data_IF_022106014456
#
_entry.id   IF_022106014456
#
_cell.length_a   1.000
_cell.length_b   1.000
_cell.length_c   1.000
_cell.angle_alpha   90.00
_cell.angle_beta   90.00
_cell.angle_gamma   90.00
#
_symmetry.space_group_name_H-M   'P 1'
#
loop_
_entity.id
_entity.type
_entity.pdbx_description
1 polymer ?
#
# COMPACT_ATOMS: atom_id res chain seq x y z
N UNK A 1 20.88 17.66 21.18
CA UNK A 1 19.36 17.36 20.98
C UNK A 1 19.81 15.78 20.96
N UNK A 2 18.66 14.84 21.03
CA UNK A 2 18.94 13.80 20.65
C UNK A 2 18.80 13.37 19.04
N UNK A 3 19.40 12.42 18.69
CA UNK A 3 19.40 12.46 17.27
C UNK A 3 17.75 11.99 16.79
N UNK A 4 17.06 12.03 17.45
CA UNK A 4 15.69 11.24 16.73
C UNK A 4 15.11 12.78 16.96
N UNK A 5 15.03 13.68 17.83
CA UNK A 5 15.01 14.92 18.07
C UNK A 5 15.04 15.60 16.48
N UNK A 6 16.59 15.64 16.44
CA UNK A 6 16.96 16.06 15.08
C UNK A 6 16.53 16.01 14.09
N UNK A 7 16.08 14.39 13.44
CA UNK A 7 15.44 13.44 12.88
C UNK A 7 14.24 14.85 12.14
N UNK A 8 13.16 14.61 13.24
CA UNK A 8 11.93 15.55 13.26
C UNK A 8 12.02 16.86 12.46
N UNK A 9 13.20 17.41 13.27
CA UNK A 9 13.00 18.81 13.17
C UNK A 9 13.67 19.14 11.71
N UNK A 10 14.99 18.00 11.45
CA UNK A 10 14.86 18.27 9.68
C UNK A 10 14.35 17.77 8.71
N UNK A 11 13.00 16.87 8.95
CA UNK A 11 12.34 16.40 8.44
C UNK A 11 10.93 17.59 8.32
N UNK A 12 10.45 18.57 9.72
CA UNK A 12 9.89 19.67 9.45
C UNK A 12 9.96 20.72 8.66
N UNK A 13 11.66 20.77 8.49
CA UNK A 13 11.83 22.02 8.29
C UNK A 13 12.03 21.54 6.30
N UNK A 14 11.91 20.62 5.93
CA UNK A 14 12.27 20.12 4.57
C UNK A 14 11.02 20.29 4.09
N UNK A 15 9.82 19.68 4.76
CA UNK A 15 8.18 19.98 4.77
C UNK A 15 7.63 21.55 4.35
N UNK A 16 8.23 22.45 5.57
CA UNK A 16 7.69 23.40 5.37
C UNK A 16 8.46 24.58 4.15
N UNK A 17 9.88 24.09 3.75
CA UNK A 17 10.46 24.56 2.22
C UNK A 17 9.80 24.43 1.80
N UNK A 18 8.81 23.18 1.49
CA UNK A 18 8.01 22.45 -0.57
C UNK A 18 6.87 23.15 -0.56
N UNK A 19 6.54 24.14 -1.21
CA UNK A 19 5.76 25.21 -1.41
C UNK A 19 4.59 24.61 -3.09
N UNK A 20 3.72 24.44 -3.49
CA UNK A 20 2.01 24.06 -2.08
C UNK A 20 2.81 22.58 -1.05
N UNK A 21 2.55 23.28 0.03
CA UNK A 21 3.57 22.05 1.11
C UNK A 21 2.21 20.74 0.85
N UNK A 22 3.76 19.19 1.09
CA UNK A 22 3.28 18.03 0.85
C UNK A 22 2.00 17.64 1.29
N UNK A 23 1.45 16.95 0.84
CA UNK A 23 -0.09 16.34 1.34
C UNK A 23 0.37 14.32 1.69
N UNK A 24 0.71 14.02 3.13
CA UNK A 24 1.10 12.80 3.29
C UNK A 24 -0.54 12.31 3.24
N UNK A 25 -0.29 11.19 3.90
CA UNK A 25 -1.54 10.33 4.24
C UNK A 25 -2.22 10.37 5.64
N UNK A 26 -2.80 10.66 6.44
CA UNK A 26 -3.08 11.17 7.88
C UNK A 26 -2.31 9.83 8.86
N UNK A 27 -2.85 8.67 8.04
CA UNK A 27 -2.73 7.69 9.11
C UNK A 27 -1.66 7.20 9.02
N UNK A 28 -0.09 7.89 8.19
CA UNK A 28 1.27 7.85 8.67
C UNK A 28 1.80 8.73 9.58
N UNK A 29 1.18 9.89 9.63
CA UNK A 29 2.07 10.73 10.24
C UNK A 29 2.03 10.49 11.91
N UNK A 30 1.53 9.66 12.61
CA UNK A 30 2.16 8.77 13.73
C UNK A 30 3.30 8.19 13.65
N UNK A 31 4.03 7.92 12.79
CA UNK A 31 5.25 7.24 12.41
C UNK A 31 6.64 8.44 12.71
N UNK A 32 6.04 9.08 12.22
CA UNK A 32 6.90 10.81 12.55
C UNK A 32 7.59 10.90 13.93
N UNK A 33 6.27 10.63 14.74
CA UNK A 33 6.36 10.76 16.17
C UNK A 33 6.55 9.40 17.02
N UNK A 34 6.83 8.19 16.27
CA UNK A 34 7.01 7.11 16.72
C UNK A 34 8.79 6.67 17.24
N UNK A 35 9.34 7.04 18.10
CA UNK A 35 10.89 6.78 18.75
C UNK A 35 11.18 5.29 18.25
N UNK A 36 10.55 3.92 18.21
CA UNK A 36 10.62 2.76 17.57
C UNK A 36 10.87 2.60 16.31
N UNK A 37 9.56 3.84 15.47
CA UNK A 37 10.14 3.60 13.71
C UNK A 37 11.58 4.80 13.41
N UNK A 38 11.56 5.56 13.88
CA UNK A 38 12.51 6.88 13.46
C UNK A 38 13.66 6.01 14.35
N UNK A 39 14.22 4.98 15.06
CA UNK A 39 14.95 4.41 15.14
C UNK A 39 15.15 3.31 14.50
N UNK A 40 14.58 2.23 13.42
CA UNK A 40 14.28 1.78 12.67
C UNK A 40 15.01 2.90 11.55
N UNK A 41 14.75 3.77 10.94
CA UNK A 41 15.24 4.88 10.06
C UNK A 41 16.65 5.09 10.17
N UNK A 42 16.94 5.88 11.12
CA UNK A 42 18.04 5.97 11.55
C UNK A 42 19.31 4.55 11.65
N UNK A 43 18.88 3.90 12.48
CA UNK A 43 20.10 2.32 11.93
C UNK A 43 19.91 2.40 10.15
N UNK A 44 18.47 2.17 9.48
CA UNK A 44 18.59 1.85 7.77
C UNK A 44 19.82 2.92 7.60
N UNK A 45 19.94 4.45 7.70
CA UNK A 45 20.50 5.54 6.90
C UNK A 45 21.92 4.93 8.18
N UNK A 46 22.70 4.25 8.75
CA UNK A 46 23.73 4.39 9.17
C UNK A 46 23.91 4.90 10.12
N UNK A 47 23.23 5.82 11.14
CA UNK A 47 23.30 6.33 12.22
C UNK A 47 23.52 8.29 11.52
N UNK A 48 23.26 7.81 10.67
CA UNK A 48 23.30 9.63 9.73
C UNK A 48 21.63 10.14 9.36
N UNK A 49 21.95 11.38 10.43
CA UNK A 49 20.58 11.86 10.84
C UNK A 49 20.23 12.72 10.01
N UNK A 50 20.96 13.27 8.87
CA UNK A 50 20.61 13.88 7.89
C UNK A 50 19.50 12.91 6.77
N UNK A 51 20.46 11.93 5.99
CA UNK A 51 19.73 10.87 5.33
C UNK A 51 18.61 9.98 6.05
N UNK A 52 18.69 9.98 6.78
CA UNK A 52 17.46 9.34 8.36
C UNK A 52 15.67 10.60 7.86
N UNK A 53 16.13 11.62 7.99
CA UNK A 53 14.89 12.39 7.51
C UNK A 53 14.73 12.55 6.02
N UNK A 54 15.64 12.58 5.50
CA UNK A 54 15.62 12.31 3.60
C UNK A 54 14.57 11.22 3.27
N UNK A 55 14.70 9.96 4.18
CA UNK A 55 14.62 8.46 3.58
C UNK A 55 12.91 8.76 4.52
N UNK A 56 12.88 9.42 5.71
CA UNK A 56 11.01 9.70 6.40
C UNK A 56 10.85 10.45 5.05
N UNK A 57 11.09 11.43 4.61
CA UNK A 57 10.34 12.67 4.29
C UNK A 57 9.88 11.37 2.68
N UNK A 58 10.65 10.62 1.71
CA UNK A 58 10.94 9.76 0.83
C UNK A 58 9.82 8.73 1.24
N UNK A 59 9.27 7.89 2.41
CA UNK A 59 8.41 7.21 3.01
C UNK A 59 7.18 7.31 2.74
N UNK A 60 6.95 9.00 3.12
CA UNK A 60 5.83 9.31 3.68
C UNK A 60 5.30 9.80 2.29
N UNK A 61 5.52 10.43 1.38
CA UNK A 61 5.64 10.88 -0.39
C UNK A 61 5.38 9.59 -0.76
N UNK A 62 6.26 8.45 -0.96
CA UNK A 62 6.26 7.39 -1.33
C UNK A 62 4.54 6.62 -1.21
N UNK A 63 4.47 6.61 0.27
CA UNK A 63 3.00 5.46 0.80
C UNK A 63 1.97 6.62 0.33
N UNK A 64 2.06 7.49 -0.04
CA UNK A 64 0.91 8.55 -0.11
C UNK A 64 0.42 7.82 -1.62
N UNK A 65 1.32 8.28 -2.52
CA UNK A 65 1.79 8.06 -4.27
C UNK A 65 0.99 6.93 -4.92
N UNK A 66 1.59 5.41 -3.66
CA UNK A 66 1.14 4.31 -4.09
C UNK A 66 0.25 3.71 -3.58
N UNK A 67 -0.59 4.33 -2.44
CA UNK A 67 -1.99 4.05 -1.70
C UNK A 67 -1.50 2.94 -0.64
N UNK A 68 -0.48 2.83 0.08
CA UNK A 68 -0.05 2.04 0.75
C UNK A 68 -1.34 1.22 1.83
N UNK A 69 -1.54 2.57 2.52
CA UNK A 69 -2.67 2.21 3.73
C UNK A 69 -4.17 1.72 3.20
N UNK A 70 -4.11 1.52 1.77
CA UNK A 70 -5.05 1.19 1.16
C UNK A 70 -5.34 -0.11 0.63
N UNK A 71 -4.08 -0.56 0.52
CA UNK A 71 -4.00 -1.96 -0.04
C UNK A 71 -4.51 -2.90 0.66
N UNK A 72 -5.19 -4.13 -0.18
CA UNK A 72 -5.89 -4.82 0.62
C UNK A 72 -6.64 -5.94 -0.14
N UNK A 73 -7.07 -7.05 -0.08
CA UNK A 73 -7.72 -8.29 -0.80
C UNK A 73 -8.19 -7.58 -2.06
N UNK A 74 -9.27 -6.58 -1.66
CA UNK A 74 -10.21 -5.93 -2.41
C UNK A 74 -9.21 -4.79 -3.58
N UNK A 75 -8.40 -5.28 -3.78
CA UNK A 75 -7.62 -3.82 -5.07
C UNK A 75 -6.23 -4.76 -5.11
N UNK A 76 -5.94 -5.84 -4.87
CA UNK A 76 -4.74 -6.47 -5.69
C UNK A 76 -5.41 -7.55 -6.40
N UNK A 77 -4.22 -8.47 -7.46
CA UNK A 77 -4.59 -9.32 -8.27
C UNK A 77 -5.00 -10.56 -7.19
N UNK A 78 -6.50 -10.83 -7.24
CA UNK A 78 -6.40 -12.50 -6.30
C UNK A 78 -5.41 -13.66 -6.98
N UNK A 79 -5.59 -13.84 -8.02
CA UNK A 79 -5.11 -14.91 -9.15
C UNK A 79 -3.44 -14.85 -8.70
N UNK A 80 -2.75 -13.55 -9.01
CA UNK A 80 -1.36 -13.69 -8.22
C UNK A 80 -1.43 -13.69 -6.52
N UNK A 81 -2.26 -13.44 -5.74
CA UNK A 81 -2.56 -13.73 -4.43
C UNK A 81 -2.46 -15.13 -4.45
N UNK A 82 -3.45 -16.29 -5.01
CA UNK A 82 -3.52 -17.39 -4.16
C UNK A 82 -2.83 -18.52 -5.23
N UNK A 83 -1.62 -17.95 -6.18
CA UNK A 83 -0.77 -18.92 -6.70
C UNK A 83 -0.07 -19.55 -5.86
N UNK A 84 0.61 -18.65 -5.23
CA UNK A 84 2.19 -18.89 -4.53
C UNK A 84 3.11 -18.45 -4.71
N UNK A 85 2.76 -17.67 -5.83
CA UNK A 85 4.52 -17.02 -5.43
C UNK A 85 5.24 -15.98 -4.71
N UNK A 86 4.16 -15.46 -3.38
CA UNK A 86 4.76 -14.97 -2.57
C UNK A 86 4.03 -15.46 -0.98
N UNK A 87 3.79 -15.86 -0.24
CA UNK A 87 4.17 -16.17 1.18
C UNK A 87 4.89 -16.25 2.07
N UNK A 88 4.34 -16.48 3.84
CA UNK A 88 4.75 -16.41 4.74
C UNK A 88 4.77 -18.42 5.10
N UNK A 89 6.15 -18.85 5.67
CA UNK A 89 6.10 -20.57 6.46
C UNK A 89 7.24 -20.71 7.40
N UNK A 90 7.56 -20.59 8.56
CA UNK A 90 8.58 -20.71 8.92
C UNK A 90 9.51 -19.85 9.45
N UNK A 91 10.10 -20.03 10.26
CA UNK A 91 11.28 -18.95 11.04
C UNK A 91 12.84 -19.35 10.81
N UNK A 92 13.21 -18.23 10.54
CA UNK A 92 14.91 -18.45 10.50
C UNK A 92 15.62 -18.97 11.74
N UNK A 93 16.37 -19.13 12.20
CA UNK A 93 17.89 -19.35 13.28
C UNK A 93 17.62 -18.22 14.02
N UNK A 94 17.05 -17.25 13.67
CA UNK A 94 17.32 -15.54 14.72
C UNK A 94 15.82 -14.99 15.17
N UNK A 95 14.66 -16.90 14.60
CA UNK A 95 13.67 -16.56 15.06
C UNK A 95 12.21 -15.19 13.77
N UNK A 96 13.08 -14.69 12.88
CA UNK A 96 12.85 -14.08 11.99
C UNK A 96 11.94 -15.03 11.14
N UNK A 97 10.53 -14.46 10.43
CA UNK A 97 9.62 -15.25 9.85
C UNK A 97 10.71 -15.13 8.28
N UNK A 98 10.06 -16.19 7.42
CA UNK A 98 10.20 -16.27 6.35
C UNK A 98 9.35 -15.65 5.61
N UNK A 99 9.81 -14.68 4.79
CA UNK A 99 8.49 -14.31 3.53
C UNK A 99 9.69 -14.97 2.28
N UNK A 100 9.16 -15.69 2.01
CA UNK A 100 9.59 -16.92 0.56
C UNK A 100 8.70 -16.23 -0.71
N UNK A 101 9.49 -16.24 -1.43
CA UNK A 101 9.25 -15.83 -3.26
C UNK A 101 9.35 -17.23 -4.12
N UNK A 102 8.20 -17.91 -4.37
CA UNK A 102 8.37 -19.39 -5.25
C UNK A 102 8.74 -18.99 -6.18
N UNK A 103 10.06 -18.65 -6.83
CA UNK A 103 10.73 -17.91 -7.85
C UNK A 103 9.85 -18.74 -9.44
N UNK A 104 10.09 -20.15 -9.37
CA UNK A 104 9.69 -20.89 -10.50
C UNK A 104 7.88 -20.64 -11.03
N UNK A 105 7.51 -19.97 -9.86
CA UNK A 105 6.04 -19.57 -9.82
C UNK A 105 5.44 -18.42 -11.09
N UNK A 106 6.67 -17.51 -11.02
CA UNK A 106 7.07 -16.64 -11.99
C UNK A 106 7.47 -16.91 -13.67
N UNK A 107 6.67 -16.18 -14.83
CA UNK A 107 7.12 -16.25 -15.63
C UNK A 107 6.91 -15.11 -16.58
N UNK A 108 8.22 -14.57 -16.67
CA UNK A 108 8.51 -13.82 -17.24
C UNK A 108 7.65 -12.96 -18.37
N UNK A 109 7.30 -11.93 -18.91
CA UNK A 109 5.84 -11.86 -19.58
C UNK A 109 4.83 -12.37 -19.96
N UNK A 110 4.59 -13.22 -18.85
CA UNK A 110 2.98 -13.65 -18.49
C UNK A 110 1.97 -13.45 -17.95
N UNK A 111 2.79 -12.46 -17.26
CA UNK A 111 2.10 -12.00 -15.36
C UNK A 111 2.13 -10.49 -15.77
N UNK A 112 1.39 -9.74 -15.10
CA UNK A 112 1.00 -8.30 -14.77
C UNK A 112 2.33 -7.83 -13.93
N UNK A 113 3.24 -7.04 -15.03
CA UNK A 113 4.38 -6.92 -13.28
C UNK A 113 3.92 -6.07 -12.45
N UNK A 114 3.15 -5.02 -12.71
CA UNK A 114 2.01 -4.25 -12.37
C UNK A 114 1.39 -4.74 -11.06
N UNK A 115 0.44 -5.52 -10.87
CA UNK A 115 -0.09 -6.32 -10.18
C UNK A 115 0.67 -7.51 -9.46
N UNK A 116 1.70 -8.47 -10.11
CA UNK A 116 3.17 -8.46 -8.92
C UNK A 116 3.97 -7.86 -8.11
N UNK A 117 4.14 -6.47 -8.33
CA UNK A 117 4.46 -5.35 -7.80
C UNK A 117 3.30 -4.96 -6.46
N UNK A 118 2.08 -4.82 -7.03
CA UNK A 118 0.93 -4.32 -6.19
C UNK A 118 0.71 -5.35 -4.63
N UNK A 119 1.30 -6.70 -4.84
CA UNK A 119 0.79 -7.96 -4.45
C UNK A 119 2.14 -7.74 -3.43
N UNK A 120 3.22 -8.19 -3.93
CA UNK A 120 4.37 -7.94 -3.17
C UNK A 120 4.51 -6.90 -2.04
N UNK A 121 4.31 -5.38 -2.36
CA UNK A 121 3.79 -4.67 -1.22
C UNK A 121 2.67 -4.59 0.02
N UNK A 122 1.44 -5.84 -0.52
CA UNK A 122 0.66 -6.09 0.00
C UNK A 122 0.87 -7.04 1.09
N UNK A 123 2.27 -7.84 0.64
CA UNK A 123 2.77 -8.82 1.81
C UNK A 123 3.60 -7.98 2.20
N UNK A 124 4.65 -6.72 2.76
CA UNK A 124 5.38 -6.04 2.82
C UNK A 124 4.37 -5.62 4.11
N UNK A 125 3.22 -5.20 3.59
CA UNK A 125 2.50 -4.34 4.74
C UNK A 125 1.81 -5.64 5.47
N UNK A 126 1.40 -6.62 5.09
CA UNK A 126 0.75 -7.85 6.05
C UNK A 126 1.75 -8.26 7.07
N UNK A 127 3.35 -7.99 6.88
CA UNK A 127 4.36 -8.74 7.49
C UNK A 127 4.64 -7.81 8.42
N UNK A 128 4.74 -6.07 8.19
CA UNK A 128 4.83 -5.04 9.27
C UNK A 128 4.15 -5.42 10.37
N UNK A 129 2.17 -5.86 10.21
CA UNK A 129 1.72 -5.42 10.91
C UNK A 129 1.86 -7.26 11.82
N UNK A 130 1.89 -8.52 11.17
CA UNK A 130 2.03 -9.64 11.88
C UNK A 130 3.17 -9.53 13.02
N UNK A 131 4.37 -9.12 12.24
CA UNK A 131 5.72 -9.15 12.94
C UNK A 131 5.65 -7.67 13.96
N UNK A 132 4.72 -7.11 13.73
CA UNK A 132 5.06 -6.06 15.05
C UNK A 132 6.02 -5.04 14.79
N UNK A 133 7.04 -4.90 13.09
CA UNK A 133 8.07 -4.12 12.63
C UNK A 133 9.36 -5.03 13.25
N UNK A 134 9.46 -5.88 13.33
CA UNK A 134 10.41 -6.95 13.55
C UNK A 134 10.95 -7.05 12.20
N UNK A 135 12.39 -7.57 11.86
CA UNK A 135 12.86 -8.46 10.45
C UNK A 135 12.22 -9.22 10.25
N UNK A 136 11.96 -9.98 8.99
CA UNK A 136 11.84 -10.76 8.26
C UNK A 136 13.22 -11.05 7.22
N UNK A 137 13.04 -12.69 7.08
CA UNK A 137 13.62 -13.32 5.96
C UNK A 137 13.57 -13.53 4.86
N UNK A 138 14.04 -12.54 4.06
CA UNK A 138 13.60 -12.73 2.58
C UNK A 138 14.16 -14.33 2.03
N UNK A 139 13.47 -15.42 1.78
CA UNK A 139 13.66 -16.62 1.13
C UNK A 139 13.37 -16.88 -0.41
N UNK A 140 14.00 -16.61 -1.40
CA UNK A 140 14.31 -16.99 -2.36
C UNK A 140 14.45 -18.77 -2.98
N UNK A 141 12.78 -18.92 -3.13
CA UNK A 141 12.94 -20.42 -3.62
C UNK A 141 13.34 -20.70 -5.18
N UNK A 142 14.69 -20.93 -5.75
CA UNK A 142 14.71 -21.18 -6.80
C UNK A 142 15.15 -22.60 -7.26
N UNK A 143 14.37 -23.54 -6.59
CA UNK A 143 14.70 -24.59 -6.86
C UNK A 143 13.46 -24.84 -8.58
N UNK A 144 14.38 -25.80 -9.47
CA UNK A 144 13.71 -25.53 -10.75
C UNK A 144 13.40 -24.85 -11.65
N UNK A 145 14.38 -23.43 -11.38
CA UNK A 145 14.01 -22.01 -12.45
C UNK A 145 14.77 -22.36 -13.12
N UNK A 146 14.67 -21.45 -14.52
CA UNK A 146 15.58 -21.28 -15.52
C UNK A 146 15.10 -19.73 -16.16
N UNK A 147 15.67 -19.43 -17.00
CA UNK A 147 15.80 -18.12 -17.86
C UNK A 147 14.91 -17.43 -17.41
N UNK A 148 13.76 -17.90 -17.68
CA UNK A 148 12.21 -17.33 -17.86
C UNK A 148 11.51 -17.05 -16.66
N UNK A 149 12.18 -17.16 -15.49
CA UNK A 149 11.98 -17.01 -13.80
C UNK A 149 12.62 -15.60 -13.53
N UNK A 150 13.56 -15.40 -14.10
CA UNK A 150 14.31 -14.04 -13.94
C UNK A 150 14.06 -13.05 -14.25
N UNK A 151 13.33 -12.22 -14.21
CA UNK A 151 12.91 -10.70 -14.01
C UNK A 151 14.11 -9.68 -13.49
N UNK A 152 14.71 -8.99 -14.01
CA UNK A 152 15.60 -7.52 -13.70
C UNK A 152 14.59 -6.67 -13.32
N UNK A 153 14.03 -6.62 -13.80
CA UNK A 153 13.27 -5.48 -13.57
C UNK A 153 12.67 -5.52 -12.24
N UNK A 154 11.71 -6.79 -12.01
CA UNK A 154 11.24 -7.07 -10.83
C UNK A 154 11.91 -6.60 -9.17
N UNK A 155 13.11 -7.68 -9.78
CA UNK A 155 14.10 -7.58 -8.73
C UNK A 155 14.58 -6.39 -8.36
N UNK A 156 14.86 -5.67 -9.37
CA UNK A 156 15.58 -4.06 -9.14
C UNK A 156 14.07 -2.79 -8.01
N UNK A 157 12.92 -3.17 -8.35
CA UNK A 157 12.17 -2.91 -7.58
C UNK A 157 12.17 -3.06 -6.72
N UNK A 158 11.93 -4.54 -6.27
CA UNK A 158 11.85 -5.02 -4.83
C UNK A 158 13.18 -4.71 -4.17
N UNK A 159 14.01 -4.63 -4.68
CA UNK A 159 15.48 -3.89 -3.84
C UNK A 159 15.51 -2.30 -3.69
N UNK A 160 14.98 -1.64 -4.84
CA UNK A 160 14.09 -0.23 -4.53
C UNK A 160 13.13 0.23 -3.27
N UNK A 161 12.48 -0.83 -3.37
CA UNK A 161 11.09 -0.72 -2.17
C UNK A 161 11.82 -0.72 -1.29
N UNK A 162 12.72 -2.12 -0.75
CA UNK A 162 13.39 -2.17 0.50
C UNK A 162 14.46 -1.22 1.25
N UNK A 163 14.96 -1.17 0.18
CA UNK A 163 16.43 -0.07 0.28
C UNK A 163 15.70 1.20 0.76
N UNK A 164 14.60 1.99 -0.02
CA UNK A 164 14.03 3.23 0.03
C UNK A 164 13.00 3.97 1.16
N UNK A 165 11.83 2.41 1.11
CA UNK A 165 10.35 2.45 2.27
C UNK A 165 10.68 1.99 3.17
N UNK A 166 11.01 0.72 3.59
CA UNK A 166 11.14 -0.21 4.33
C UNK A 166 12.28 -0.56 5.21
N UNK A 167 12.14 0.23 6.44
CA UNK A 167 13.60 0.72 7.32
C UNK A 167 13.99 -0.90 7.85
N UNK A 168 15.03 -0.82 8.07
CA UNK A 168 15.85 -1.87 8.68
C UNK A 168 14.62 -3.19 8.67
N UNK A 169 14.07 -3.89 7.69
CA UNK A 169 12.94 -4.34 7.69
C UNK A 169 14.04 -6.07 7.24
N UNK A 170 14.80 -6.44 6.86
CA UNK A 170 15.35 -8.14 6.23
C UNK A 170 16.52 -7.81 7.53
N UNK A 171 16.93 -9.38 7.76
CA UNK A 171 17.46 -10.15 8.75
C UNK A 171 18.58 -11.04 7.55
N UNK A 172 18.20 -11.80 7.29
CA UNK A 172 18.64 -12.22 5.69
C UNK A 172 18.15 -12.23 4.17
N UNK A 173 19.15 -12.52 3.21
CA UNK A 173 18.26 -12.83 1.93
C UNK A 173 18.82 -14.14 1.67
N UNK A 174 18.23 -15.04 1.40
CA UNK A 174 18.21 -16.03 1.37
C UNK A 174 17.67 -16.52 0.01
N UNK A 175 19.21 -16.87 -0.99
CA UNK A 175 19.03 -17.54 -1.66
C UNK A 175 18.75 -19.16 -2.14
N UNK A 176 18.04 -19.72 -2.16
CA UNK A 176 17.61 -21.38 -2.05
C UNK A 176 18.02 -22.32 -3.83
N UNK A 177 18.97 -23.16 -3.51
CA UNK A 177 19.03 -23.87 -5.09
C UNK A 177 19.04 -23.25 -6.44
N UNK A 178 19.92 -21.88 -6.21
CA UNK A 178 20.25 -20.94 -7.15
C UNK A 178 20.54 -21.85 -8.47
N UNK A 179 20.11 -22.68 -9.61
CA UNK A 179 20.26 -22.46 -10.94
C UNK A 179 21.99 -22.02 -11.71
N UNK A 180 22.94 -22.84 -11.94
CA UNK A 180 24.10 -21.91 -12.30
C UNK A 180 23.70 -21.29 -13.83
N UNK A 181 22.33 -21.33 -14.39
CA UNK A 181 21.84 -20.94 -15.74
C UNK A 181 21.76 -19.30 -15.01
N UNK A 182 21.45 -19.16 -14.04
CA UNK A 182 21.19 -17.97 -13.52
C UNK A 182 22.14 -16.73 -12.82
N UNK A 183 23.12 -17.56 -12.71
CA UNK A 183 24.16 -16.54 -12.47
C UNK A 183 24.77 -15.43 -12.98
N UNK A 184 24.53 -15.19 -14.51
CA UNK A 184 24.88 -13.78 -15.27
C UNK A 184 23.65 -12.63 -14.43
N UNK A 185 22.55 -12.95 -14.56
CA UNK A 185 21.24 -12.03 -14.65
C UNK A 185 21.34 -12.06 -12.30
N UNK A 186 22.29 -13.30 -12.00
CA UNK A 186 22.33 -12.81 -10.30
C UNK A 186 23.43 -11.85 -9.86
N UNK A 187 24.10 -11.93 -10.52
CA UNK A 187 25.51 -11.04 -11.02
C UNK A 187 25.26 -9.36 -10.67
N UNK A 188 24.19 -9.21 -12.12
CA UNK A 188 23.68 -8.24 -11.89
C UNK A 188 22.95 -7.69 -10.58
N UNK A 189 21.86 -8.93 -10.64
CA UNK A 189 20.92 -8.49 -9.28
C UNK A 189 21.78 -8.03 -8.15
N UNK A 190 23.00 -8.88 -8.00
CA UNK A 190 23.54 -8.26 -6.56
C UNK A 190 24.67 -6.93 -6.72
N UNK A 191 25.37 -6.63 -7.83
CA UNK A 191 25.70 -5.49 -7.64
C UNK A 191 24.39 -4.57 -7.79
N UNK A 192 23.15 -4.23 -7.94
CA UNK A 192 22.43 -3.82 -7.26
C UNK A 192 21.85 -3.69 -5.71
N UNK A 193 22.47 -4.54 -5.27
CA UNK A 193 22.47 -4.46 -3.62
C UNK A 193 23.24 -3.70 -3.02
N UNK A 194 22.65 -3.16 -2.10
CA UNK A 194 23.39 -1.76 -0.92
C UNK A 194 24.48 -2.69 0.17
N UNK A 195 25.64 -2.62 0.13
CA UNK A 195 26.53 -3.07 0.93
C UNK A 195 25.94 -3.73 2.30
N UNK A 196 25.33 -3.39 3.01
CA UNK A 196 24.65 -3.99 4.13
C UNK A 196 23.91 -5.01 3.71
N UNK A 197 23.21 -5.47 2.93
CA UNK A 197 22.12 -6.63 2.37
C UNK A 197 23.30 -7.66 1.74
N UNK A 198 24.42 -6.78 1.20
CA UNK A 198 25.41 -7.99 0.71
C UNK A 198 25.66 -9.10 1.70
N UNK A 199 25.96 -8.08 3.00
CA UNK A 199 26.74 -8.64 4.49
C UNK A 199 25.69 -10.13 4.82
N UNK A 200 24.15 -9.63 4.73
CA UNK A 200 23.35 -10.57 4.81
C UNK A 200 22.81 -11.69 4.01
N UNK A 201 23.50 -11.56 2.45
CA UNK A 201 23.05 -12.28 1.67
C UNK A 201 23.72 -13.95 1.73
N UNK A 202 22.83 -14.84 1.73
CA UNK A 202 23.45 -16.19 1.98
C UNK A 202 23.20 -17.36 0.55
N UNK A 203 24.12 -17.56 0.02
CA UNK A 203 23.12 -18.78 -1.54
C UNK A 203 23.45 -19.75 -1.16
N UNK A 204 22.76 -20.99 -0.64
CA UNK A 204 22.76 -22.12 -0.52
C UNK A 204 21.83 -23.34 -0.72
N UNK A 205 22.42 -24.46 -0.69
CA UNK A 205 21.59 -25.38 -1.54
C UNK A 205 20.73 -26.69 0.00
N UNK A 206 20.24 -27.54 -0.30
CA UNK A 206 19.63 -28.77 0.63
C UNK A 206 20.01 -28.88 1.68
N UNK A 207 21.69 -29.18 1.43
CA UNK A 207 22.59 -29.78 2.74
C UNK A 207 23.27 -28.60 3.60
N UNK A 208 22.92 -27.52 3.57
CA UNK A 208 23.09 -26.43 3.95
C UNK A 208 21.89 -25.70 4.74
N UNK A 209 20.86 -25.63 4.53
CA UNK A 209 19.47 -25.25 4.81
C UNK A 209 19.29 -24.90 6.14
N UNK A 210 19.80 -26.20 6.91
CA UNK A 210 19.80 -26.34 8.62
C UNK A 210 20.66 -25.39 9.41
N UNK A 211 21.82 -24.94 9.01
CA UNK A 211 22.61 -24.27 9.10
C UNK A 211 21.66 -22.49 9.30
N UNK A 212 20.75 -22.70 8.52
CA UNK A 212 20.02 -20.94 8.90
C UNK A 212 18.28 -21.33 9.32
N UNK A 213 17.54 -22.52 9.04
CA UNK A 213 16.72 -22.43 9.24
C UNK A 213 16.18 -24.31 9.77
N UNK A 214 15.72 -24.30 10.92
CA UNK A 214 15.50 -25.75 11.50
C UNK A 214 14.88 -26.77 10.53
N UNK A 215 14.62 -27.56 10.66
CA UNK A 215 14.50 -28.89 9.77
C UNK A 215 12.67 -29.02 9.85
N UNK A 216 12.48 -28.70 11.24
CA UNK A 216 10.97 -28.44 11.93
C UNK A 216 10.11 -27.50 11.15
N UNK A 217 10.91 -26.15 10.68
CA UNK A 217 10.51 -24.78 9.91
C UNK A 217 10.58 -24.75 8.77
N UNK A 218 11.75 -25.94 8.54
CA UNK A 218 12.05 -26.12 6.35
C UNK A 218 10.33 -26.83 5.75
N UNK A 219 9.97 -26.47 4.92
CA UNK A 219 9.13 -27.54 4.13
C UNK A 219 9.82 -28.71 3.48
N UNK A 220 9.40 -29.82 3.17
CA UNK A 220 9.35 -30.79 3.00
C UNK A 220 9.95 -30.87 1.25
N UNK A 221 9.77 -29.93 0.64
CA UNK A 221 9.95 -30.34 -0.83
C UNK A 221 11.80 -29.30 -0.67
N UNK A 222 12.05 -28.70 0.68
CA UNK A 222 13.35 -28.06 0.82
C UNK A 222 14.38 -28.82 1.48
N UNK A 223 13.72 -30.45 1.59
CA UNK A 223 14.49 -31.44 2.31
C UNK A 223 14.40 -31.37 4.41
N UNK A 224 13.06 -30.49 4.31
CA UNK A 224 12.93 -30.35 5.78
C UNK A 224 11.67 -31.19 6.37
N UNK A 225 11.00 -30.69 7.28
CA UNK A 225 9.62 -31.70 8.40
C UNK A 225 8.64 -30.94 8.10
N UNK A 226 8.43 -29.63 7.36
CA UNK A 226 7.08 -28.82 7.45
C UNK A 226 6.26 -29.30 5.75
N UNK A 227 5.18 -29.98 6.17
CA UNK A 227 4.22 -30.98 5.29
C UNK A 227 3.56 -29.27 4.60
N UNK A 228 3.50 -28.59 4.88
CA UNK A 228 2.84 -27.23 5.25
C UNK A 228 2.58 -27.59 3.15
N UNK A 229 1.34 -27.26 2.41
CA UNK A 229 0.86 -26.29 1.33
C UNK A 229 0.46 -24.95 1.07
N UNK A 230 1.03 -24.11 0.22
CA UNK A 230 0.38 -22.94 -0.03
C UNK A 230 -1.05 -23.06 -0.12
N UNK A 231 -1.54 -22.55 0.42
CA UNK A 231 -3.21 -21.75 0.72
C UNK A 231 -3.02 -20.96 1.22
N UNK A 232 -3.89 -19.65 0.14
CA UNK A 232 -3.93 -17.92 0.71
C UNK A 232 -4.90 -17.80 1.85
N UNK A 233 -4.57 -17.67 2.89
CA UNK A 233 -5.24 -17.57 3.96
C UNK A 233 -5.25 -15.50 3.88
N UNK A 234 -6.95 -15.02 3.57
CA UNK A 234 -7.16 -13.98 3.65
C UNK A 234 -6.29 -13.32 5.26
N UNK A 235 -5.82 -12.00 5.22
CA UNK A 235 -5.78 -11.37 6.26
C UNK A 235 -6.74 -11.27 7.67
N UNK A 236 -6.59 -11.97 9.12
CA UNK A 236 -7.60 -11.47 9.50
C UNK A 236 -7.68 -9.89 10.02
N UNK A 237 -7.62 -8.67 9.49
CA UNK A 237 -7.41 -7.51 9.61
C UNK A 237 -8.79 -7.27 11.05
N UNK A 238 -8.04 -7.56 12.19
CA UNK A 238 -8.38 -7.10 13.35
C UNK A 238 -8.14 -5.80 12.81
N UNK A 239 -8.66 -4.57 12.30
CA UNK A 239 -8.78 -3.45 11.79
C UNK A 239 -8.73 -3.18 13.58
N UNK A 240 -7.68 -2.99 14.26
CA UNK A 240 -7.01 -1.97 15.37
C UNK A 240 -8.06 -1.01 16.23
N UNK A 241 -9.07 -1.56 17.01
CA UNK A 241 -9.82 -0.59 18.34
C UNK A 241 -8.82 0.62 18.09
N UNK A 242 -9.19 1.14 17.77
CA UNK A 242 -8.81 3.08 18.08
C UNK A 242 -9.40 2.49 19.71
N UNK A 243 -8.12 2.85 20.49
CA UNK A 243 -8.32 3.36 21.80
C UNK A 243 -8.38 4.48 21.68
N UNK A 244 -9.90 5.03 22.11
CA UNK A 244 -10.45 6.41 21.86
C UNK A 244 -10.59 6.42 23.86
N UNK A 245 -9.55 7.33 23.70
CA UNK A 245 -9.23 8.03 25.45
C UNK A 245 -10.94 8.34 25.31
N UNK A 246 -11.06 7.59 26.75
CA UNK A 246 -12.77 7.72 27.48
C UNK A 246 -13.00 9.80 27.57
N UNK A 247 -13.63 10.02 26.41
CA UNK A 247 -13.99 11.22 26.55
C UNK A 247 -15.78 10.78 26.83
N UNK A 248 -16.15 11.33 28.48
CA UNK A 248 -16.86 10.86 28.98
C UNK A 248 -18.53 11.10 28.13
N UNK A 249 -19.43 10.59 27.35
CA UNK A 249 -20.73 11.15 26.58
C UNK A 249 -21.61 10.33 26.09
N UNK A 250 -21.15 9.14 26.44
CA UNK A 250 -21.74 7.69 26.39
C UNK A 250 -22.84 7.45 27.37
N UNK A 251 -24.27 7.63 26.98
CA UNK A 251 -25.38 6.89 28.25
C UNK A 251 -25.68 6.16 27.93
N UNK A 252 -25.51 5.29 29.23
CA UNK A 252 -25.96 3.77 29.56
C UNK A 252 -27.43 2.78 29.38
N UNK A 253 -27.29 2.70 27.67
CA UNK A 253 -28.52 2.66 27.23
C UNK A 253 -28.56 2.27 25.47
N UNK A 254 -27.29 2.45 25.36
CA UNK A 254 -27.03 2.86 23.44
C UNK A 254 -26.52 1.76 22.75
N UNK A 255 -27.30 0.86 21.83
CA UNK A 255 -26.39 0.30 21.26
C UNK A 255 -24.75 0.39 20.57
N UNK A 256 -24.74 1.61 20.12
CA UNK A 256 -24.04 2.09 19.50
C UNK A 256 -23.28 3.47 19.69
N UNK A 257 -21.45 2.64 20.17
CA UNK A 257 -20.93 4.52 20.05
C UNK A 257 -20.48 5.04 18.80
N UNK A 258 -21.02 6.34 18.72
CA UNK A 258 -20.88 6.85 17.56
C UNK A 258 -19.79 8.35 17.60
N UNK A 259 -18.60 8.36 16.85
CA UNK A 259 -18.04 9.48 16.71
C UNK A 259 -17.86 10.10 14.67
N UNK A 260 -18.24 11.63 15.33
CA UNK A 260 -18.77 12.28 15.84
C UNK A 260 -20.16 12.08 16.48
N UNK A 261 -20.27 12.41 17.88
CA UNK A 261 -21.58 12.14 18.68
C UNK A 261 -22.92 12.75 18.25
N UNK A 262 -23.08 14.12 17.74
CA UNK A 262 -24.20 14.92 17.02
C UNK A 262 -24.01 15.56 15.78
N UNK A 263 -23.05 15.86 15.36
CA UNK A 263 -22.52 16.73 14.01
C UNK A 263 -21.64 15.99 13.36
N UNK A 264 -21.77 16.08 12.21
CA UNK A 264 -20.88 15.21 10.94
C UNK A 264 -20.57 16.88 10.50
N UNK A 265 -19.14 16.81 10.70
CA UNK A 265 -18.59 17.85 9.82
C UNK A 265 -17.74 17.38 8.55
N UNK A 266 -18.54 18.38 7.11
CA UNK A 266 -17.98 17.96 5.88
C UNK A 266 -17.14 19.05 5.42
N UNK A 267 -15.96 18.30 4.87
CA UNK A 267 -14.59 19.37 4.73
C UNK A 267 -14.72 18.99 3.01
N UNK A 268 -14.13 19.83 2.52
CA UNK A 268 -13.42 20.15 0.93
C UNK A 268 -12.22 19.48 0.86
N UNK A 269 -11.98 17.91 0.34
CA UNK A 269 -10.74 17.48 0.03
C UNK A 269 -10.53 17.45 -1.20
N UNK A 270 -9.73 18.48 -1.82
CA UNK A 270 -9.80 18.59 -3.63
C UNK A 270 -10.92 19.30 -4.18
N UNK A 271 -11.35 18.61 -4.97
CA UNK A 271 -12.88 18.46 -5.67
C UNK A 271 -13.69 18.03 -4.95
N UNK A 272 -13.90 17.32 -3.64
CA UNK A 272 -15.27 16.32 -3.15
C UNK A 272 -15.38 16.56 -1.77
N UNK A 273 -16.56 16.66 -1.55
CA UNK A 273 -17.23 16.97 -0.14
C UNK A 273 -17.49 15.93 0.77
N UNK A 274 -17.01 15.87 1.69
CA UNK A 274 -16.79 14.63 2.09
C UNK A 274 -16.96 15.00 4.31
N UNK A 275 -17.59 13.35 4.53
CA UNK A 275 -17.58 13.10 6.07
C UNK A 275 -17.57 12.04 6.36
N UNK A 276 -16.68 11.38 7.87
CA UNK A 276 -16.49 10.35 8.39
C UNK A 276 -17.15 10.01 9.66
N UNK A 277 -17.51 8.84 9.62
CA UNK A 277 -18.90 8.34 10.64
C UNK A 277 -17.79 7.31 11.27
N UNK A 278 -17.71 7.59 12.58
CA UNK A 278 -17.32 6.02 12.99
C UNK A 278 -18.24 5.31 14.19
N UNK A 279 -18.68 4.00 14.03
CA UNK A 279 -19.65 3.59 14.81
C UNK A 279 -18.76 2.12 15.58
N UNK A 280 -19.13 1.80 17.03
CA UNK A 280 -18.48 1.09 17.61
C UNK A 280 -19.80 0.06 18.46
N UNK A 281 -19.90 -1.20 18.19
CA UNK A 281 -20.89 -1.84 19.04
C UNK A 281 -20.49 -2.22 20.41
N UNK A 282 -21.37 -1.71 21.29
CA UNK A 282 -20.52 -1.71 22.69
C UNK A 282 -21.87 -2.88 23.05
N UNK A 283 -22.60 -3.51 22.61
CA UNK A 283 -23.51 -4.68 23.43
C UNK A 283 -22.96 -5.65 23.26
N UNK A 284 -22.93 -6.88 24.21
CA UNK A 284 -22.35 -8.18 24.14
C UNK A 284 -22.83 -9.13 22.97
N UNK A 285 -23.91 -8.74 21.96
CA UNK A 285 -24.32 -9.92 21.11
C UNK A 285 -23.77 -8.78 19.83
N UNK A 286 -24.31 -9.51 18.52
CA UNK A 286 -24.05 -8.71 17.40
C UNK A 286 -25.50 -7.74 16.83
N UNK A 287 -24.77 -6.47 16.37
CA UNK A 287 -25.81 -5.87 15.52
C UNK A 287 -25.50 -5.72 14.34
N UNK A 288 -26.73 -5.42 13.31
CA UNK A 288 -27.32 -4.64 12.37
C UNK A 288 -27.46 -3.10 12.11
N UNK A 289 -26.75 -2.61 11.54
CA UNK A 289 -27.01 -1.15 11.27
C UNK A 289 -27.43 -0.78 9.80
N UNK A 290 -28.47 0.38 9.65
CA UNK A 290 -28.79 1.01 8.57
C UNK A 290 -28.98 2.44 8.51
N UNK A 291 -27.70 3.07 7.54
CA UNK A 291 -28.25 4.53 7.65
C UNK A 291 -28.92 5.10 6.56
N UNK A 292 -29.38 6.39 6.95
CA UNK A 292 -30.61 6.96 6.18
C UNK A 292 -29.88 8.57 6.43
N UNK A 293 -30.52 9.55 4.87
CA UNK A 293 -30.50 10.85 5.22
C UNK A 293 -31.83 11.10 4.30
N UNK A 294 -32.28 12.89 5.29
CA UNK A 294 -33.59 13.54 4.49
C UNK A 294 -32.69 14.02 3.07
N UNK A 295 -31.65 13.81 2.44
CA UNK A 295 -31.21 13.42 1.14
C UNK A 295 -30.43 12.36 0.14
N UNK A 296 -31.26 11.66 0.00
CA UNK A 296 -30.77 10.67 -0.41
C UNK A 296 -29.73 10.81 -1.67
N UNK A 297 -30.63 11.65 -2.98
CA UNK A 297 -29.98 12.18 -4.23
C UNK A 297 -28.46 12.68 -3.71
N UNK A 298 -28.13 13.63 -2.66
CA UNK A 298 -27.19 14.15 -3.00
C UNK A 298 -25.84 13.63 -1.88
N UNK A 299 -25.93 12.26 -1.53
CA UNK A 299 -24.89 11.48 -0.67
C UNK A 299 -24.55 10.25 -1.39
N UNK A 300 -23.51 9.99 -1.29
CA UNK A 300 -23.06 8.69 -1.19
C UNK A 300 -22.37 7.58 0.00
N UNK A 301 -23.27 7.08 0.80
CA UNK A 301 -22.62 6.44 2.24
C UNK A 301 -22.26 5.10 2.14
N UNK A 302 -21.08 5.04 2.35
CA UNK A 302 -20.28 3.44 2.11
C UNK A 302 -19.87 3.18 3.19
N UNK A 303 -19.96 2.04 4.11
CA UNK A 303 -20.98 1.23 3.94
C UNK A 303 -22.55 2.02 4.13
N UNK A 304 -23.84 1.70 3.36
CA UNK A 304 -25.36 2.20 3.68
C UNK A 304 -25.97 1.47 4.88
N UNK A 305 -25.41 -0.08 5.14
CA UNK A 305 -26.07 -0.97 6.24
C UNK A 305 -24.88 -1.98 6.11
N UNK A 306 -24.93 -2.71 7.58
CA UNK A 306 -23.44 -3.97 7.70
C UNK A 306 -24.39 -4.59 9.19
N UNK A 307 -23.15 -5.39 9.19
CA UNK A 307 -23.23 -6.23 10.63
C UNK A 307 -22.18 -5.88 11.84
N UNK A 308 -22.01 -5.65 12.83
CA UNK A 308 -20.91 -5.44 13.82
C UNK A 308 -21.32 -6.12 14.67
N UNK A 309 -20.03 -7.14 14.97
CA UNK A 309 -19.84 -7.95 16.10
C UNK A 309 -19.23 -7.10 17.74
N UNK A 310 -19.43 -8.05 18.45
CA UNK A 310 -19.25 -7.08 19.92
C UNK A 310 -17.80 -6.21 19.69
N UNK A 311 -17.79 -5.19 20.10
CA UNK A 311 -16.66 -4.22 20.55
C UNK A 311 -16.03 -4.22 18.83
N UNK A 312 -16.15 -3.86 17.96
CA UNK A 312 -15.91 -4.04 16.87
C UNK A 312 -16.51 -2.07 16.50
N UNK A 313 -15.67 -1.83 15.64
CA UNK A 313 -16.21 -0.04 15.04
C UNK A 313 -15.27 -0.55 13.82
N UNK A 314 -16.61 0.43 13.00
CA UNK A 314 -16.78 0.33 11.40
C UNK A 314 -17.01 1.90 11.29
N UNK A 315 -15.68 2.29 9.86
CA UNK A 315 -16.01 3.83 9.48
C UNK A 315 -16.86 3.33 8.66
N UNK A 316 -17.46 4.86 8.60
CA UNK A 316 -18.87 4.86 7.25
C UNK A 316 -17.96 6.41 6.35
N UNK A 317 -18.12 6.27 5.16
CA UNK A 317 -17.78 7.47 4.96
C UNK A 317 -18.60 7.96 4.05
N UNK A 318 -18.63 9.38 4.21
CA UNK A 318 -20.38 10.18 3.48
C UNK A 318 -19.80 11.26 2.50
N UNK A 319 -19.56 10.88 1.23
CA UNK A 319 -19.13 11.66 0.17
C UNK A 319 -20.32 12.61 -0.78
N UNK A 320 -20.59 13.70 -0.51
CA UNK A 320 -21.68 14.69 -1.83
C UNK A 320 -20.87 14.80 -3.00
N UNK A 321 -22.44 13.96 -3.75
CA UNK A 321 -22.18 14.26 -5.37
C UNK A 321 -21.76 15.13 -5.62
N UNK A 322 -21.31 15.06 -6.97
CA UNK A 322 -20.84 16.21 -7.85
C UNK A 322 -22.01 17.59 -8.23
N UNK A 323 -21.85 18.62 -7.88
CA UNK A 323 -23.38 19.25 -8.89
C UNK A 323 -24.13 20.10 -7.31
N UNK A 324 -23.89 19.49 -6.14
CA UNK A 324 -24.07 20.18 -4.86
C UNK A 324 -23.64 21.29 -4.05
N UNK A 325 -23.41 22.49 -3.72
CA UNK A 325 -22.99 23.38 -2.62
C UNK A 325 -23.15 23.03 -1.38
N UNK A 326 -21.90 23.32 -0.76
CA UNK A 326 -22.02 23.38 1.09
C UNK A 326 -23.13 24.23 1.53
N UNK A 327 -23.25 24.96 1.50
CA UNK A 327 -25.35 25.82 2.31
C UNK A 327 -25.83 24.86 1.47
N UNK A 328 -26.42 23.68 0.96
CA UNK A 328 -27.59 23.05 1.21
C UNK A 328 -26.65 21.67 1.74
N UNK A 329 -25.48 21.39 2.19
CA UNK A 329 -25.20 20.27 3.16
C UNK A 329 -25.65 20.20 4.85
N UNK A 330 -25.77 21.75 4.95
CA UNK A 330 -26.06 22.18 7.06
C UNK A 330 -27.87 21.47 7.29
N UNK A 331 -28.53 21.34 5.84
CA UNK A 331 -30.02 21.55 6.71
C UNK A 331 -30.23 19.95 6.22
N UNK A 332 -29.18 18.86 6.38
CA UNK A 332 -29.53 17.37 5.90
C UNK A 332 -29.19 16.86 7.75
N UNK A 333 -29.84 15.69 7.83
CA UNK A 333 -29.97 15.06 8.46
C UNK A 333 -29.66 13.75 8.39
N UNK A 334 -28.60 13.11 9.10
CA UNK A 334 -28.76 11.30 9.02
C UNK A 334 -29.44 10.47 10.09
N UNK A 335 -29.58 9.57 9.94
CA UNK A 335 -30.35 8.32 10.92
C UNK A 335 -29.76 7.83 10.93
N UNK A 336 -29.01 7.26 11.74
CA UNK A 336 -28.71 5.31 12.36
C UNK A 336 -29.50 4.64 13.07
N UNK A 337 -29.59 3.51 12.30
CA UNK A 337 -31.09 2.38 12.96
C UNK A 337 -29.73 1.34 13.23
N UNK A 338 -30.16 1.25 14.85
CA UNK A 338 -29.67 -0.57 15.38
C UNK A 338 -30.40 -1.21 15.51
N UNK A 339 -30.39 -2.61 15.51
CA UNK A 339 -30.69 -3.76 16.13
C UNK A 339 -30.28 -4.99 16.28
N UNK A 340 -30.37 -5.66 17.03
CA UNK A 340 -29.66 -6.79 17.91
C UNK A 340 -30.02 -7.80 16.71
N UNK A 341 -29.18 -8.62 16.63
CA UNK A 341 -29.24 -9.90 15.32
C UNK A 341 -28.56 -11.03 15.96
N UNK A 342 -29.20 -12.34 15.83
CA UNK A 342 -28.96 -13.69 16.54
C UNK A 342 -27.31 -14.41 15.46
N UNK A 343 -27.29 -14.12 14.54
CA UNK A 343 -26.42 -14.98 13.68
C UNK A 343 -25.21 -13.67 13.25
N UNK A 344 -23.91 -14.12 12.56
CA UNK A 344 -23.23 -13.06 11.70
C UNK A 344 -23.32 -13.37 10.52
N UNK A 345 -23.69 -14.69 9.84
CA UNK A 345 -24.43 -14.96 8.39
C UNK A 345 -26.05 -15.38 8.27
N UNK A 346 -26.31 -14.00 8.29
CA UNK A 346 -27.52 -14.10 7.54
C UNK A 346 -27.95 -13.82 6.48
N UNK A 347 -29.16 -14.84 5.13
CA UNK A 347 -29.17 -14.53 3.92
C UNK A 347 -30.14 -13.07 4.68
N UNK A 348 -30.27 -12.29 3.08
CA UNK A 348 -31.10 -11.28 2.79
C UNK A 348 -32.76 -10.96 3.54
N UNK A 349 -32.81 -12.10 3.38
CA UNK A 349 -34.32 -11.98 3.66
C UNK A 349 -34.61 -12.30 4.73
N UNK A 350 -33.91 -13.03 5.19
CA UNK A 350 -33.80 -13.07 7.42
C UNK A 350 -33.77 -11.58 8.13
N UNK A 351 -33.33 -11.20 7.18
CA UNK A 351 -32.30 -9.75 8.09
C UNK A 351 -33.99 -8.54 7.47
N UNK A 352 -34.41 -9.15 6.43
CA UNK A 352 -35.41 -7.78 6.11
C UNK A 352 -36.63 -8.43 7.09
N UNK A 353 -36.50 -9.25 7.71
CA UNK A 353 -38.29 -9.89 8.24
C UNK A 353 -37.51 -8.88 10.01
N UNK A 354 -36.47 -9.78 10.38
CA UNK A 354 -36.23 -8.99 11.69
C UNK A 354 -36.40 -7.20 12.02
N UNK A 355 -35.93 -6.37 10.76
CA UNK A 355 -36.26 -5.23 10.08
C UNK A 355 -37.49 -4.60 10.31
N UNK A 356 -38.80 -5.94 9.94
CA UNK A 356 -40.09 -5.77 10.09
C UNK A 356 -40.62 -6.11 11.19
N UNK A 357 -40.00 -6.73 11.71
CA UNK A 357 -40.44 -7.65 13.25
C UNK A 357 -40.42 -7.16 14.44
N UNK A 358 -38.86 -6.28 14.63
CA UNK A 358 -38.31 -5.13 15.38
C UNK A 358 -39.08 -4.04 15.60
N UNK A 359 -40.50 -4.09 16.71
CA UNK A 359 -40.79 -2.79 17.29
C UNK A 359 -39.91 -1.76 17.73
N UNK A 360 -40.78 -0.87 17.74
CA UNK A 360 -39.58 0.84 17.88
C UNK A 360 -38.86 0.79 19.21
N UNK A 361 -39.74 -0.02 19.78
CA UNK A 361 -38.34 -0.19 21.22
C UNK A 361 -37.38 -1.27 21.43
N UNK A 362 -36.88 -1.82 20.12
CA UNK A 362 -36.11 -2.77 19.74
C UNK A 362 -34.94 -2.28 18.59
N UNK A 363 -35.24 -1.19 18.29
CA UNK A 363 -34.41 -0.19 17.39
C UNK A 363 -34.00 0.78 17.77
N UNK A 364 -32.64 1.16 17.79
CA UNK A 364 -32.02 2.19 18.33
C UNK A 364 -31.61 3.50 17.57
N UNK A 365 -32.10 4.80 17.33
CA UNK A 365 -31.47 5.53 16.38
C UNK A 365 -31.05 6.64 17.21
N UNK A 366 -29.86 7.02 16.11
CA UNK A 366 -28.83 7.85 16.72
C UNK A 366 -29.85 9.15 15.24
N UNK A 367 -29.75 10.17 15.51
CA UNK A 367 -29.73 11.47 14.74
C UNK A 367 -28.38 12.13 14.31
N UNK A 368 -28.26 12.44 13.58
CA UNK A 368 -27.00 13.15 13.36
C UNK A 368 -27.16 14.48 12.10
N UNK A 369 -26.88 15.83 12.52
CA UNK A 369 -27.46 16.49 11.84
C UNK A 369 -25.78 17.40 11.28
N UNK A 370 -26.00 17.82 10.28
CA UNK A 370 -24.51 18.39 9.06
C UNK A 370 -24.43 20.16 9.75
N UNK A 371 -23.07 19.62 9.68
CA UNK A 371 -22.28 21.27 9.84
C UNK A 371 -21.17 21.55 8.58
N UNK A 372 -20.61 22.23 7.98
CA UNK A 372 -19.52 22.90 7.10
C UNK A 372 -18.56 23.34 7.68
N UNK A 373 -17.23 23.16 7.85
CA UNK A 373 -16.10 23.73 8.46
C UNK A 373 -16.24 24.96 7.59
N UNK A 374 -16.32 26.35 7.82
CA UNK A 374 -16.14 27.69 7.15
C UNK A 374 -14.87 27.68 7.43
N UNK A 375 -13.46 28.29 6.14
CA UNK A 375 -12.58 28.78 6.48
C UNK A 375 -12.77 30.14 6.33
N UNK A 376 -12.45 31.14 7.42
CA UNK A 376 -12.65 32.47 7.37
C UNK A 376 -11.73 33.08 6.69
N UNK A 377 -11.75 33.62 4.94
CA UNK A 377 -10.72 34.00 4.86
C UNK A 377 -11.26 35.02 5.04
N UNK A 378 -10.47 36.44 5.79
CA UNK A 378 -10.63 37.71 5.60
C UNK A 378 -10.19 37.90 4.29
N UNK A 379 -11.08 38.83 3.66
CA UNK A 379 -11.10 39.63 2.41
C UNK A 379 -10.08 40.37 2.44
N UNK A 380 -8.76 40.30 1.97
CA UNK A 380 -8.17 41.43 1.08
C UNK A 380 -7.76 41.54 -0.29
N UNK A 381 -8.53 42.01 -1.62
CA UNK A 381 -8.55 42.46 -2.59
C UNK A 381 -6.85 42.25 -2.88
N UNK A 382 -6.89 41.54 -4.03
CA UNK A 382 -5.41 41.35 -4.76
C UNK A 382 -5.52 41.11 -6.02
N UNK A 383 -6.09 41.78 -6.93
CA UNK A 383 -5.38 42.21 -8.33
C UNK A 383 -5.30 40.85 -9.13
N UNK A 384 -6.02 40.97 -10.49
CA UNK A 384 -6.51 40.18 -11.90
C UNK A 384 -5.02 39.54 -12.45
N UNK A 385 -3.79 40.20 -11.87
CA UNK A 385 -2.28 40.15 -12.17
C UNK A 385 -1.80 38.38 -12.32
N UNK A 386 -1.97 38.16 -11.23
CA UNK A 386 -1.43 37.05 -11.19
C UNK A 386 -1.83 35.32 -11.59
N UNK A 387 -2.90 35.79 -12.30
CA UNK A 387 -4.05 34.60 -12.77
C UNK A 387 -3.22 34.51 -14.17
N UNK A 388 -2.64 35.62 -14.86
CA UNK A 388 -2.00 35.40 -16.11
C UNK A 388 -0.31 34.86 -15.98
N UNK A 389 0.31 35.38 -14.97
CA UNK A 389 1.46 34.71 -14.97
C UNK A 389 1.48 33.75 -14.40
N UNK A 390 0.45 32.80 -13.44
CA UNK A 390 0.17 31.67 -13.64
C UNK A 390 -0.14 30.49 -14.77
N UNK A 391 -0.67 31.10 -15.86
CA UNK A 391 -1.25 30.24 -16.86
C UNK A 391 -0.08 30.36 -17.93
N UNK A 392 0.48 31.35 -18.05
CA UNK A 392 1.75 31.87 -18.85
C UNK A 392 3.08 30.89 -18.43
N UNK A 393 2.88 30.55 -16.83
CA UNK A 393 3.98 29.72 -16.77
C UNK A 393 3.74 28.43 -17.24
N UNK A 394 2.55 27.57 -16.56
CA UNK A 394 1.60 26.52 -16.96
C UNK A 394 1.93 26.41 -18.69
N UNK A 395 1.57 27.04 -19.21
CA UNK A 395 1.41 27.24 -20.33
C UNK A 395 3.17 27.06 -21.37
N UNK A 396 3.85 27.45 -20.81
CA UNK A 396 5.19 27.58 -20.99
C UNK A 396 5.86 26.17 -20.40
N UNK A 397 5.80 25.74 -19.60
CA UNK A 397 5.61 24.29 -19.07
C UNK A 397 5.58 23.40 -20.22
N UNK A 398 4.10 23.44 -20.68
CA UNK A 398 3.38 22.47 -20.93
C UNK A 398 4.32 22.48 -22.40
N UNK A 399 4.46 23.70 -23.44
CA UNK A 399 5.43 23.47 -24.59
C UNK A 399 6.95 23.08 -23.95
N UNK A 400 7.23 23.41 -23.45
CA UNK A 400 8.62 22.71 -22.76
C UNK A 400 8.57 21.41 -23.17
N UNK A 401 7.77 20.41 -22.22
CA UNK A 401 7.15 19.33 -22.13
C UNK A 401 7.09 18.91 -23.36
N UNK A 402 6.03 19.23 -23.90
CA UNK A 402 5.99 19.12 -25.79
C UNK A 402 7.26 18.59 -26.88
N UNK A 403 8.38 19.84 -26.55
CA UNK A 403 9.29 19.99 -27.09
C UNK A 403 10.25 19.11 -26.93
N UNK A 404 10.63 18.43 -25.58
CA UNK A 404 11.49 17.71 -24.78
C UNK A 404 10.46 15.87 -25.78
N UNK A 405 8.87 16.11 -25.79
CA UNK A 405 8.75 15.10 -26.20
C UNK A 405 8.94 14.58 -27.71
N UNK A 406 8.71 15.89 -28.22
CA UNK A 406 9.10 15.84 -29.77
C UNK A 406 11.11 15.48 -30.24
N UNK A 407 11.69 15.91 -29.19
CA UNK A 407 12.77 15.77 -29.75
C UNK A 407 13.35 14.17 -28.79
N UNK A 408 12.45 13.98 -28.21
CA UNK A 408 12.39 12.55 -27.90
C UNK A 408 11.87 11.60 -29.43
N UNK A 409 11.16 11.48 -29.43
CA UNK A 409 11.09 10.56 -30.78
C UNK A 409 11.75 11.01 -31.90
N UNK A 410 12.38 11.75 -32.19
CA UNK A 410 13.32 12.52 -33.33
C UNK A 410 14.86 11.08 -33.02
N UNK A 411 15.11 11.09 -31.62
CA UNK A 411 16.26 10.55 -31.34
C UNK A 411 16.02 9.09 -31.69
N UNK A 412 14.43 8.96 -31.03
CA UNK A 412 13.93 7.07 -31.16
C UNK A 412 13.80 6.78 -33.05
N UNK A 413 13.47 7.78 -33.81
CA UNK A 413 13.58 7.66 -34.94
C UNK A 413 15.07 7.74 -35.35
N UNK A 414 15.93 7.96 -34.98
CA UNK A 414 17.54 8.13 -35.48
C UNK A 414 17.58 6.54 -35.17
N UNK A 415 16.75 6.64 -33.88
CA UNK A 415 18.11 5.23 -33.78
C UNK A 415 17.61 3.79 -34.30
N UNK A 416 16.36 3.93 -34.62
CA UNK A 416 15.99 2.82 -35.69
C UNK A 416 16.51 2.86 -37.24
N UNK A 417 16.95 4.18 -37.53
CA UNK A 417 17.31 4.00 -38.86
C UNK A 417 18.76 3.59 -38.78
N UNK A 418 19.66 3.91 -37.38
CA UNK A 418 21.20 3.54 -37.48
C UNK A 418 20.56 1.92 -37.68
N UNK A 419 19.83 1.61 -36.86
CA UNK A 419 19.63 -0.05 -36.43
C UNK A 419 19.44 -0.77 -37.65
N UNK A 420 18.63 -0.25 -38.50
CA UNK A 420 18.19 -0.52 -40.35
C UNK A 420 19.16 -0.53 -40.79
N UNK A 421 19.99 0.24 -41.08
CA UNK A 421 21.38 0.66 -42.11
C UNK A 421 22.38 -0.51 -41.32
N UNK A 422 22.76 -0.88 -39.97
CA UNK A 422 23.53 -1.80 -39.09
C UNK A 422 23.38 -3.12 -40.21
N UNK A 423 21.63 -3.68 -39.36
CA UNK A 423 21.34 -4.78 -40.28
C UNK A 423 21.73 -5.10 -41.88
N UNK A 424 21.23 -3.90 -42.81
CA UNK A 424 21.98 -3.82 -43.93
C UNK A 424 23.02 -4.01 -44.60
N UNK A 425 24.11 -3.18 -44.01
CA UNK A 425 25.53 -3.27 -44.16
C UNK A 425 25.77 -5.22 -43.49
N UNK A 426 25.09 -5.77 -42.33
CA UNK A 426 25.65 -7.19 -42.30
C UNK A 426 24.70 -7.97 -42.88
N UNK A 427 23.86 -7.50 -43.60
CA UNK A 427 23.13 -8.68 -44.84
C UNK A 427 24.04 -8.67 -46.28
N UNK A 428 24.41 -7.33 -46.49
CA UNK A 428 25.42 -7.36 -47.65
C UNK A 428 26.57 -8.08 -47.63
N UNK A 429 27.36 -7.61 -46.31
CA UNK A 429 28.78 -8.63 -45.63
C UNK A 429 28.30 -9.72 -45.78
N UNK A 430 27.41 -10.47 -45.41
CA UNK A 430 26.92 -11.90 -45.52
C UNK A 430 26.38 -12.35 -46.99
N UNK A 431 26.29 -11.55 -47.51
CA UNK A 431 25.77 -11.73 -49.38
C UNK A 431 27.14 -12.23 -49.88
N UNK A 432 28.18 -11.27 -49.28
CA UNK A 432 29.85 -11.09 -50.40
C UNK A 432 30.23 -11.85 -49.50
N UNK A 433 29.94 -12.60 -48.75
CA UNK A 433 31.10 -13.72 -47.86
C UNK A 433 30.12 -15.14 -48.62
N UNK A 434 29.12 -15.13 -48.50
CA UNK A 434 28.67 -16.08 -49.60
C UNK A 434 29.08 -16.34 -51.22
N UNK A 435 29.37 -15.21 -51.51
CA UNK A 435 29.68 -15.26 -52.93
C UNK A 435 30.97 -15.66 -53.16
N UNK A 436 31.72 -15.42 -52.16
CA UNK A 436 33.43 -16.11 -51.79
C UNK A 436 33.61 -17.84 -51.53
N UNK A 437 32.60 -18.31 -51.40
CA UNK A 437 32.36 -19.62 -51.48
C UNK A 437 32.06 -20.47 -52.71
N UNK A 438 31.60 -19.68 -53.40
CA UNK A 438 30.90 -20.25 -54.74
C UNK A 438 31.46 -20.36 -56.15
N UNK A 439 32.94 -19.91 -55.87
CA UNK A 439 33.75 -20.15 -57.52
C UNK A 439 34.52 -21.74 -56.95
N UNK A 440 34.35 -22.01 -57.90
CA UNK A 440 35.31 -23.44 -57.88
C UNK A 440 36.73 -23.13 -58.27
#
# INVERSE_FOLDING_TARGET
MSKLAEIRLLYETKVNKIVPHPIFDSRDLPKVKSDIYLYRVLEHSQNNVQQAADMLYNIMEWRKTNNVNDISEANVDLDILKDGLYFTRGRDIDSCLLFIMNSKAYIKNHRDLEGVKKVFIYWLERLEREEGGKKVTLFFDMDGCGINNMNLHLFSYMINVLKCYYPNFINYIIIFQMPWILSAGFRIVKEMLPAPAIERLRIINKDKLKDLIAPEQALVSWGGKDNYKFEFVPENRNIGTVIIEEDDNYSLGEMLRIKPPKVLLFETIGHKISSQLIITNMEEGIIAFKIRTTAPERYTVCPKQGILPKRISKSIDIIVLPGFDLSSVEKDRFLILSVNVPKLDMPQTELRQIWKSAGSSSIDEYRLTCAVKVQNMSVKNVETNSLNEINSSMDNEYNRIQNNLNSFNKYQILIIIIMSVSIFINIIIWMNIGKKCTRP
#
